data_IF_112524615531
#
_entry.id   IF_112524615531
#
_cell.length_a   1.000
_cell.length_b   1.000
_cell.length_c   1.000
_cell.angle_alpha   90.00
_cell.angle_beta   90.00
_cell.angle_gamma   90.00
#
_symmetry.space_group_name_H-M   'P 1'
#
loop_
_entity.id
_entity.type
_entity.pdbx_description
1 polymer ?
#
# COMPACT_ATOMS: atom_id res chain seq x y z
N UNK A 1 2.38 -14.07 -13.59
CA UNK A 1 2.80 -15.32 -12.20
C UNK A 1 2.45 -13.84 -11.33
N UNK A 2 1.45 -14.26 -10.47
CA UNK A 2 1.53 -13.36 -9.20
C UNK A 2 2.43 -13.39 -8.02
N UNK A 3 3.14 -12.57 -7.25
CA UNK A 3 4.12 -12.20 -6.56
C UNK A 3 3.64 -12.61 -5.21
N UNK A 4 4.91 -14.00 -5.06
CA UNK A 4 4.92 -14.80 -3.64
C UNK A 4 4.90 -13.97 -2.23
N UNK A 5 4.19 -13.47 -2.02
CA UNK A 5 3.93 -12.19 -0.48
C UNK A 5 4.61 -13.32 0.40
N UNK A 6 5.23 -12.80 1.61
CA UNK A 6 5.67 -13.20 2.74
C UNK A 6 5.33 -11.85 3.89
N UNK A 7 5.19 -12.90 4.74
CA UNK A 7 5.27 -11.87 6.20
C UNK A 7 6.44 -11.03 6.12
N UNK A 8 6.61 -9.61 7.01
CA UNK A 8 7.21 -8.70 6.91
C UNK A 8 7.66 -7.94 5.42
N UNK A 9 6.68 -8.36 4.51
CA UNK A 9 7.17 -7.42 3.17
C UNK A 9 6.22 -6.28 3.10
N UNK A 10 6.59 -5.33 2.49
CA UNK A 10 5.97 -4.06 2.42
C UNK A 10 4.91 -4.14 1.35
N UNK A 11 4.09 -3.76 1.13
CA UNK A 11 2.95 -3.85 -0.15
C UNK A 11 2.11 -2.42 0.14
N UNK A 12 1.41 -2.00 -0.87
CA UNK A 12 0.41 -1.36 -1.28
C UNK A 12 -1.17 -1.66 -1.25
N UNK A 13 -1.75 -1.12 -0.55
CA UNK A 13 -2.72 -1.49 -1.24
C UNK A 13 -4.01 -0.71 -1.74
N UNK A 14 -4.91 -1.42 -2.75
CA UNK A 14 -5.48 -0.55 -3.83
C UNK A 14 -6.72 0.23 -2.76
N UNK A 15 -6.94 1.55 -3.48
CA UNK A 15 -8.10 2.35 -2.58
C UNK A 15 -9.09 1.89 -3.16
N UNK A 16 -10.10 0.98 -4.40
CA UNK A 16 -10.73 0.68 -4.91
C UNK A 16 -11.74 0.48 -3.89
N UNK A 17 -11.34 -0.17 -2.80
CA UNK A 17 -12.97 -0.30 -1.76
C UNK A 17 -12.94 0.46 -0.85
N UNK A 18 -11.64 1.63 -0.50
CA UNK A 18 -12.19 2.30 0.69
C UNK A 18 -13.06 3.43 0.53
N UNK A 19 -14.46 3.11 0.93
CA UNK A 19 -15.60 4.21 0.54
C UNK A 19 -15.03 5.47 1.18
N UNK A 20 -14.54 6.00 2.08
CA UNK A 20 -14.17 7.08 3.20
C UNK A 20 -13.03 7.77 2.38
N UNK A 21 -12.21 7.56 1.19
CA UNK A 21 -11.16 8.35 1.11
C UNK A 21 -11.29 9.92 0.65
N UNK A 22 -10.99 11.09 1.65
CA UNK A 22 -11.58 12.04 1.22
C UNK A 22 -10.92 12.72 -0.44
N UNK A 23 -11.81 13.75 -1.33
CA UNK A 23 -11.13 14.42 -2.18
C UNK A 23 -11.96 13.50 -3.97
N UNK A 24 -11.17 14.13 -4.59
CA UNK A 24 -12.28 13.48 -6.24
C UNK A 24 -11.65 12.80 -6.64
N UNK A 25 -12.44 11.54 -7.49
CA UNK A 25 -11.88 10.55 -7.89
C UNK A 25 -10.64 9.76 -8.70
N UNK A 26 -10.63 11.77 -9.15
CA UNK A 26 -9.39 11.49 -10.26
C UNK A 26 -8.15 12.09 -9.72
N UNK A 27 -8.28 12.32 -8.14
CA UNK A 27 -6.90 13.30 -8.08
C UNK A 27 -6.08 12.21 -6.94
N UNK A 28 -7.23 11.19 -6.36
CA UNK A 28 -6.95 9.94 -5.36
C UNK A 28 -6.03 9.00 -5.82
N UNK A 29 -4.76 8.61 -5.21
CA UNK A 29 -3.88 7.96 -5.17
C UNK A 29 -4.56 6.32 -5.25
N UNK A 30 -4.22 5.51 -6.45
CA UNK A 30 -5.04 4.37 -6.62
C UNK A 30 -4.52 3.70 -5.56
N UNK A 31 -3.70 3.84 -4.96
CA UNK A 31 -2.83 2.68 -4.05
C UNK A 31 -2.32 3.47 -2.65
N UNK A 32 -2.51 2.93 -1.38
CA UNK A 32 -1.85 3.33 0.14
C UNK A 32 -1.06 2.55 0.45
N UNK A 33 0.19 2.92 1.50
CA UNK A 33 0.92 1.92 2.18
C UNK A 33 2.20 3.50 1.93
N UNK A 34 3.44 2.48 2.32
CA UNK A 34 3.51 0.84 2.51
C UNK A 34 2.83 0.30 3.68
N UNK A 35 2.16 -1.18 3.42
CA UNK A 35 2.19 -1.46 5.01
C UNK A 35 2.68 -2.44 4.78
N UNK A 36 2.79 -2.82 5.92
CA UNK A 36 3.51 -4.44 6.38
C UNK A 36 2.72 -5.56 6.66
N UNK A 37 3.15 -6.56 5.99
CA UNK A 37 2.30 -8.37 6.03
C UNK A 37 2.51 -8.58 7.51
N UNK A 38 1.26 -8.77 8.29
CA UNK A 38 1.86 -9.30 9.00
C UNK A 38 1.11 -10.70 9.44
N UNK A 39 0.92 -11.26 8.55
CA UNK A 39 -0.10 -12.73 8.35
C UNK A 39 -0.69 -12.96 6.64
N UNK A 40 0.01 -14.41 6.49
CA UNK A 40 -1.01 -14.39 5.08
C UNK A 40 -1.89 -15.75 5.37
N UNK A 41 -3.19 -15.00 4.95
CA UNK A 41 -4.72 -16.30 5.16
C UNK A 41 -5.07 -16.84 3.86
N UNK A 42 -4.22 -18.17 4.03
CA UNK A 42 -4.38 -19.06 2.90
C UNK A 42 -3.64 -18.70 1.65
N UNK A 43 -4.19 -19.02 0.19
CA UNK A 43 -3.42 -18.51 -1.21
C UNK A 43 -3.78 -17.17 -1.15
N UNK A 44 -4.64 -16.45 -0.97
CA UNK A 44 -5.13 -15.37 -1.93
C UNK A 44 -5.53 -14.45 -0.87
N UNK A 45 -5.38 -14.05 0.18
CA UNK A 45 -5.54 -12.87 1.39
C UNK A 45 -4.03 -12.92 2.48
N UNK A 46 -4.22 -11.52 2.42
CA UNK A 46 -2.92 -11.06 2.84
C UNK A 46 -3.56 -10.25 4.14
N UNK A 47 -3.15 -10.25 5.66
CA UNK A 47 -3.39 -9.15 6.65
C UNK A 47 -2.22 -8.67 6.87
N UNK A 48 -2.31 -7.05 6.65
CA UNK A 48 -1.50 -6.14 6.73
C UNK A 48 -2.09 -5.12 7.77
N UNK A 49 -0.88 -4.88 8.76
CA UNK A 49 -0.69 -3.55 9.41
C UNK A 49 -0.77 -2.34 9.12
N UNK A 50 -2.34 -1.68 9.28
CA UNK A 50 -2.50 -0.31 8.99
C UNK A 50 -2.21 0.51 9.85
N UNK A 51 -1.31 1.64 9.62
CA UNK A 51 -1.62 2.89 10.14
C UNK A 51 -2.46 3.88 11.08
N UNK A 52 -2.27 4.49 11.97
CA UNK A 52 -3.89 4.58 12.79
C UNK A 52 -4.23 5.14 11.61
N UNK A 53 -4.15 6.21 10.35
CA UNK A 53 -5.24 6.82 9.60
C UNK A 53 -5.93 5.80 9.08
N UNK A 54 -5.54 4.51 8.69
CA UNK A 54 -6.87 3.86 8.47
C UNK A 54 -7.11 2.68 9.44
N UNK A 55 -6.49 2.86 10.96
CA UNK A 55 -6.88 1.80 11.77
C UNK A 55 -8.26 1.11 11.55
N UNK A 56 -9.26 2.03 11.13
CA UNK A 56 -10.71 1.79 11.00
C UNK A 56 -10.94 0.79 9.77
N UNK A 57 -9.92 0.67 8.76
CA UNK A 57 -10.04 -0.03 7.99
C UNK A 57 -10.17 -1.48 7.95
N UNK A 58 -10.39 -2.43 7.49
CA UNK A 58 -10.36 -4.01 7.42
C UNK A 58 -8.89 -4.42 6.81
N UNK A 59 -8.18 -4.74 7.99
CA UNK A 59 -6.63 -4.70 7.97
C UNK A 59 -6.54 -6.47 6.62
N UNK A 60 -7.71 -6.69 6.40
CA UNK A 60 -7.40 -8.32 5.51
C UNK A 60 -7.59 -7.79 4.08
N UNK A 61 -7.04 -7.94 3.20
CA UNK A 61 -7.20 -7.58 1.78
C UNK A 61 -6.93 -9.17 0.88
N UNK A 62 -7.51 -9.49 -0.02
CA UNK A 62 -7.37 -10.25 -1.33
C UNK A 62 -5.75 -9.90 -2.05
N UNK A 63 -5.01 -10.55 -2.44
CA UNK A 63 -3.76 -10.68 -3.40
C UNK A 63 -3.98 -9.77 -4.33
N UNK A 64 -4.87 -9.58 -4.93
CA UNK A 64 -5.35 -9.32 -6.10
C UNK A 64 -5.65 -7.60 -6.26
N UNK A 65 -5.43 -7.19 -4.81
CA UNK A 65 -5.83 -5.81 -4.20
C UNK A 65 -4.50 -5.13 -3.49
N UNK A 66 -3.16 -6.37 -3.98
CA UNK A 66 -2.10 -5.55 -2.97
C UNK A 66 -1.27 -5.69 -4.07
N UNK A 67 -0.09 -4.68 -4.14
CA UNK A 67 1.35 -4.68 -5.12
C UNK A 67 2.36 -4.57 -3.89
N UNK A 68 3.57 -5.21 -3.95
CA UNK A 68 4.68 -5.59 -3.76
C UNK A 68 4.73 -3.29 -3.83
N UNK A 69 5.78 -3.31 -2.83
CA UNK A 69 6.28 -2.14 -2.55
C UNK A 69 7.85 -2.13 -2.72
N UNK A 70 8.26 -1.51 -4.08
CA UNK A 70 9.47 -1.32 -4.41
C UNK A 70 9.99 -0.47 -3.43
N UNK A 71 11.14 -0.52 -2.60
CA UNK A 71 11.94 0.74 -1.98
C UNK A 71 12.54 1.21 -3.47
N UNK A 72 12.44 2.57 -3.35
CA UNK A 72 13.69 3.21 -4.23
C UNK A 72 15.09 3.31 -4.11
N UNK A 73 15.88 2.35 -4.62
CA UNK A 73 16.86 2.29 -4.05
C UNK A 73 17.90 3.38 -4.89
N UNK A 74 18.47 4.27 -4.10
CA UNK A 74 18.59 5.52 -4.17
C UNK A 74 20.17 5.75 -5.25
N UNK A 75 20.77 4.69 -5.08
CA UNK A 75 21.98 4.30 -6.04
C UNK A 75 21.85 3.97 -7.30
N UNK A 76 20.63 3.36 -7.56
CA UNK A 76 19.82 2.91 -8.83
C UNK A 76 19.81 4.17 -9.55
N UNK A 77 19.18 4.87 -8.99
CA UNK A 77 18.37 6.25 -9.82
C UNK A 77 18.91 7.49 -8.82
N UNK A 78 20.19 8.03 -9.02
CA UNK A 78 20.68 8.94 -8.64
C UNK A 78 19.94 10.53 -8.69
N UNK A 79 19.42 10.63 -10.02
CA UNK A 79 18.62 11.72 -10.80
C UNK A 79 17.31 11.92 -10.09
N UNK A 80 16.93 11.03 -9.22
CA UNK A 80 15.26 11.29 -8.92
C UNK A 80 15.28 11.90 -7.97
N UNK A 81 14.77 13.22 -7.62
CA UNK A 81 14.25 13.95 -6.68
C UNK A 81 12.62 13.30 -6.23
N UNK A 82 13.35 12.80 -4.88
CA UNK A 82 12.00 12.65 -4.12
C UNK A 82 10.84 13.75 -4.19
N UNK A 83 9.89 14.01 -4.96
CA UNK A 83 9.22 14.90 -4.38
C UNK A 83 8.36 15.35 -3.19
N UNK A 84 8.81 16.61 -2.28
CA UNK A 84 8.47 16.68 -0.88
C UNK A 84 6.86 16.53 -0.93
N UNK A 85 6.54 15.41 0.18
CA UNK A 85 5.10 15.09 0.42
C UNK A 85 4.32 15.93 0.58
N UNK A 86 3.22 16.67 0.06
CA UNK A 86 2.31 17.83 0.52
C UNK A 86 1.99 18.38 1.75
N UNK A 87 2.76 18.94 1.99
CA UNK A 87 2.48 19.36 3.57
C UNK A 87 1.10 19.84 3.56
N UNK A 88 -0.13 19.20 4.25
CA UNK A 88 -1.35 20.26 4.06
C UNK A 88 -1.46 21.14 5.01
N UNK A 89 -1.37 22.23 4.75
CA UNK A 89 -2.03 23.56 5.59
C UNK A 89 -3.32 23.56 6.09
#
# INVERSE_FOLDING_TARGET
MKPDFKEGDQVLVSTLNFNNLKGPGKMRDSFVGPFTIIRLIGKNTVEVKLTEEFSMKHPVFPVILVKPYLQTEEHKFPSRKKNPTPQRY
#
